data_IF_866547915093
#
_entry.id   IF_866547915093
#
_cell.length_a   1.000
_cell.length_b   1.000
_cell.length_c   1.000
_cell.angle_alpha   90.00
_cell.angle_beta   90.00
_cell.angle_gamma   90.00
#
_symmetry.space_group_name_H-M   'P 1'
#
loop_
_entity.id
_entity.type
_entity.pdbx_description
1 polymer ?
#
# COMPACT_ATOMS: atom_id res chain seq x y z
N UNK A 1 9.63 13.07 -20.20
CA UNK A 1 8.66 12.41 -19.73
C UNK A 1 9.31 12.08 -18.32
N UNK A 2 8.06 12.93 -16.80
CA UNK A 2 9.14 12.59 -15.69
C UNK A 2 9.08 11.31 -15.45
N UNK A 3 10.41 10.34 -14.99
CA UNK A 3 9.77 9.37 -14.26
C UNK A 3 9.20 9.09 -13.27
N UNK A 4 7.98 8.08 -13.46
CA UNK A 4 7.34 8.27 -12.14
C UNK A 4 7.71 7.58 -11.06
N UNK A 5 7.00 8.23 -10.06
CA UNK A 5 7.52 8.25 -8.59
C UNK A 5 7.99 6.63 -8.17
N UNK A 6 6.85 5.78 -8.68
CA UNK A 6 7.20 4.45 -8.35
C UNK A 6 8.44 3.51 -9.10
N UNK A 7 8.82 4.14 -10.02
CA UNK A 7 9.83 3.75 -10.64
C UNK A 7 11.20 4.21 -10.22
N UNK A 8 11.13 5.24 -9.77
CA UNK A 8 12.31 5.83 -8.69
C UNK A 8 12.33 5.26 -7.29
N UNK A 9 11.58 4.71 -6.69
CA UNK A 9 11.50 4.02 -5.35
C UNK A 9 11.28 2.71 -5.30
N UNK A 10 11.17 2.12 -6.35
CA UNK A 10 10.77 0.70 -6.49
C UNK A 10 9.31 0.10 -5.36
N UNK A 11 8.18 1.15 -5.70
CA UNK A 11 7.13 0.97 -5.10
C UNK A 11 6.31 -0.33 -5.34
N UNK A 12 6.66 -1.38 -5.54
CA UNK A 12 6.34 -2.46 -5.80
C UNK A 12 5.39 -3.39 -5.14
N UNK A 13 5.65 -3.62 -3.60
CA UNK A 13 4.97 -4.53 -2.73
C UNK A 13 3.82 -3.71 -2.02
N UNK A 14 2.70 -4.89 -1.95
CA UNK A 14 1.31 -4.66 -1.80
C UNK A 14 1.55 -4.95 -0.24
N UNK A 15 1.56 -4.02 0.73
CA UNK A 15 2.05 -4.39 2.59
C UNK A 15 0.56 -4.47 2.85
N UNK A 16 -0.39 -3.10 2.21
CA UNK A 16 -1.43 -3.31 3.27
C UNK A 16 -2.43 -3.07 2.32
N UNK A 17 -3.59 -3.45 2.36
CA UNK A 17 -4.91 -2.92 1.52
C UNK A 17 -6.20 -2.76 2.99
N UNK A 18 -7.27 -1.95 2.30
CA UNK A 18 -8.85 -1.74 3.35
C UNK A 18 -9.39 -2.24 2.28
N UNK A 19 -10.46 -2.93 3.08
CA UNK A 19 -11.90 -2.89 2.26
C UNK A 19 -12.84 -2.26 2.95
N UNK A 20 -13.36 -1.69 1.75
CA UNK A 20 -14.89 -0.84 1.72
C UNK A 20 -15.55 -0.81 1.44
N UNK A 21 -16.69 -1.12 1.85
CA UNK A 21 -18.05 -1.57 1.42
C UNK A 21 -18.66 -0.25 0.26
N UNK A 22 -18.24 0.93 0.37
CA UNK A 22 -18.79 2.24 -0.51
C UNK A 22 -17.60 2.88 -0.77
N UNK A 23 -17.72 3.26 -2.63
CA UNK A 23 -17.29 4.04 -3.19
C UNK A 23 -16.68 4.77 -2.46
N UNK A 24 -17.29 5.65 -1.74
CA UNK A 24 -17.55 6.89 -1.14
C UNK A 24 -16.57 7.58 0.20
N UNK A 25 -16.56 6.00 0.75
CA UNK A 25 -15.91 5.81 1.86
C UNK A 25 -14.00 5.46 1.91
N UNK A 26 -14.20 4.97 0.41
CA UNK A 26 -12.83 4.47 -0.20
C UNK A 26 -12.02 5.72 -0.27
N UNK A 27 -12.50 6.45 -1.28
CA UNK A 27 -12.17 7.85 -1.43
C UNK A 27 -11.90 9.13 -0.51
N UNK A 28 -12.83 8.92 0.85
CA UNK A 28 -12.68 9.84 2.25
C UNK A 28 -11.82 8.95 2.99
N UNK A 29 -10.82 7.58 2.88
CA UNK A 29 -10.13 7.45 3.54
C UNK A 29 -8.88 7.43 2.85
N UNK A 30 -8.96 7.58 1.56
CA UNK A 30 -7.68 7.17 0.72
C UNK A 30 -6.98 8.89 1.19
N UNK A 31 -7.89 9.44 1.02
CA UNK A 31 -7.97 10.73 1.04
C UNK A 31 -7.16 11.17 2.09
N UNK A 32 -7.91 11.06 3.48
CA UNK A 32 -7.52 10.97 4.98
C UNK A 32 -5.67 10.30 4.61
N UNK A 33 -5.61 9.12 4.60
CA UNK A 33 -4.43 8.41 4.15
C UNK A 33 -3.09 9.06 3.79
N UNK A 34 -3.48 10.46 2.74
CA UNK A 34 -2.73 10.89 1.97
C UNK A 34 -2.26 11.83 2.83
N UNK A 35 -3.10 12.73 3.56
CA UNK A 35 -2.53 13.59 4.73
C UNK A 35 -1.92 13.05 5.76
N UNK A 36 -1.64 11.88 6.14
CA UNK A 36 -1.17 11.30 6.93
C UNK A 36 0.59 11.64 7.32
N UNK A 37 0.83 11.55 9.01
CA UNK A 37 2.14 11.63 8.40
C UNK A 37 2.78 9.87 8.17
N UNK A 38 4.07 9.89 7.59
CA UNK A 38 4.73 9.26 7.58
C UNK A 38 4.41 7.70 8.66
N UNK A 39 4.49 8.12 9.53
CA UNK A 39 5.04 7.17 10.70
C UNK A 39 3.78 6.54 11.04
N UNK A 40 2.46 7.20 11.29
CA UNK A 40 1.41 6.67 11.13
C UNK A 40 0.53 5.51 9.96
N UNK A 41 1.52 6.10 9.07
CA UNK A 41 0.86 4.98 7.85
C UNK A 41 1.73 3.79 7.94
N UNK A 42 3.21 4.04 8.56
CA UNK A 42 3.66 2.60 9.30
C UNK A 42 3.36 1.73 10.21
N UNK A 43 2.87 2.64 11.39
CA UNK A 43 2.07 2.15 12.51
C UNK A 43 0.82 1.21 12.19
N UNK A 44 0.09 1.77 11.27
CA UNK A 44 -1.00 1.29 10.58
C UNK A 44 -0.63 0.15 9.99
N UNK A 45 0.66 0.06 8.64
CA UNK A 45 1.20 -1.49 8.32
C UNK A 45 1.41 -2.33 9.65
N UNK A 46 2.34 -1.92 10.37
CA UNK A 46 3.01 -3.01 11.31
C UNK A 46 1.85 -3.56 12.03
N UNK A 47 0.78 -2.79 12.53
CA UNK A 47 -0.29 -3.20 13.16
C UNK A 47 -1.03 -4.48 12.37
N UNK A 48 -1.03 -4.88 11.36
CA UNK A 48 -1.89 -5.71 10.53
C UNK A 48 -0.76 -6.70 9.76
N UNK A 49 0.73 -5.92 9.14
CA UNK A 49 1.69 -6.98 8.83
C UNK A 49 3.17 -6.37 9.02
N UNK A 50 3.62 -7.45 10.34
CA UNK A 50 4.60 -6.48 11.36
C UNK A 50 5.89 -7.13 10.37
N UNK A 51 5.80 -8.31 9.51
CA UNK A 51 6.82 -8.34 8.95
C UNK A 51 6.87 -8.03 7.26
N UNK A 52 5.76 -6.99 7.15
CA UNK A 52 5.82 -6.10 5.63
C UNK A 52 5.93 -7.34 4.33
N UNK A 53 4.75 -8.17 4.61
CA UNK A 53 4.90 -9.43 3.50
C UNK A 53 3.91 -8.88 2.70
N UNK A 54 4.56 -9.15 1.12
CA UNK A 54 3.83 -9.08 -0.10
C UNK A 54 2.05 -9.97 -0.01
N UNK A 55 1.24 -8.79 0.12
CA UNK A 55 -0.15 -9.56 -0.02
C UNK A 55 -0.55 -9.89 -1.20
N UNK A 56 0.18 -9.32 -2.26
CA UNK A 56 0.01 -9.42 -3.47
C UNK A 56 -0.07 -11.14 -3.67
N UNK A 57 0.75 -11.59 -3.17
CA UNK A 57 0.59 -13.26 -3.41
C UNK A 57 -0.79 -13.89 -2.63
N UNK A 58 -0.66 -13.70 -1.98
CA UNK A 58 -2.29 -13.64 -0.87
C UNK A 58 -3.60 -13.65 -1.64
N UNK A 59 -3.35 -12.87 -2.30
CA UNK A 59 -4.74 -12.61 -3.63
C UNK A 59 -4.22 -13.26 -4.78
N UNK A 60 -3.18 -14.10 -5.21
CA UNK A 60 -3.35 -15.13 -6.36
C UNK A 60 -2.11 -14.13 -7.84
N UNK A 61 -1.89 -13.08 -6.96
CA UNK A 61 -0.65 -12.45 -8.13
C UNK A 61 0.55 -13.24 -8.14
N UNK A 62 1.26 -12.83 -8.83
CA UNK A 62 2.83 -13.60 -8.98
C UNK A 62 3.89 -12.69 -7.88
N UNK A 63 4.78 -13.06 -7.18
CA UNK A 63 5.60 -12.50 -6.27
C UNK A 63 6.19 -11.26 -7.30
N UNK A 64 6.76 -10.21 -6.92
CA UNK A 64 7.52 -9.16 -7.28
C UNK A 64 8.87 -9.54 -7.89
N UNK A 65 9.25 -9.76 -9.09
CA UNK A 65 10.65 -9.78 -9.41
C UNK A 65 11.34 -8.42 -9.25
N UNK A 66 12.07 -8.66 -7.80
CA UNK A 66 12.81 -7.45 -7.69
C UNK A 66 14.06 -7.51 -8.17
N UNK A 67 14.42 -8.09 -9.42
CA UNK A 67 15.77 -8.09 -10.16
C UNK A 67 15.87 -6.93 -11.06
#
# INVERSE_FOLDING_TARGET
MAEGFTRRYHVHRLVRYELLGDMERAIAREKQLKRWHRQWKINLIESENPDWHDLAVGLGLPPIDLR
#
